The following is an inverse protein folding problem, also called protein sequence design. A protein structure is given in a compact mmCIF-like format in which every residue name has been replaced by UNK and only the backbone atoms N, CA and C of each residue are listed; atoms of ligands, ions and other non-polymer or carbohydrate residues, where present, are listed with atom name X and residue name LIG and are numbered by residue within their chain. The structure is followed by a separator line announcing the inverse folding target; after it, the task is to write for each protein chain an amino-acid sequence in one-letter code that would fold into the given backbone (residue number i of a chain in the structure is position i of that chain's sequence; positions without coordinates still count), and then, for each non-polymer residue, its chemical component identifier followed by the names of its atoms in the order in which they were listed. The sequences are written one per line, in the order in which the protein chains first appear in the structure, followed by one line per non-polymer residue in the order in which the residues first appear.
data_IF_077160670009
#
_entry.id   IF_077160670009
#
_cell.length_a   1.000
_cell.length_b   1.000
_cell.length_c   1.000
_cell.angle_alpha   90.00
_cell.angle_beta   90.00
_cell.angle_gamma   90.00
#
_symmetry.space_group_name_H-M   'P 1'
#
loop_
_entity.id
_entity.type
_entity.pdbx_description
1 polymer ?
#
# COMPACT_ATOMS: atom_id res chain seq x y z
N UNK A 1 -7.09 4.75 9.68
CA UNK A 1 -6.66 3.96 8.58
C UNK A 1 -6.88 2.62 7.65
N UNK A 2 -6.30 2.83 6.66
CA UNK A 2 -6.90 1.49 5.55
C UNK A 2 -5.74 0.72 5.08
N UNK A 3 -5.52 -0.64 5.24
CA UNK A 3 -4.78 -1.55 4.73
C UNK A 3 -5.06 -2.27 3.40
N UNK A 4 -4.11 -2.13 2.21
CA UNK A 4 -4.37 -3.05 1.29
C UNK A 4 -3.47 -3.36 0.35
N UNK A 5 -3.45 -4.70 -0.41
CA UNK A 5 -2.32 -5.36 -1.07
C UNK A 5 -3.09 -5.56 -2.06
N UNK A 6 -2.36 -5.35 -3.37
CA UNK A 6 -2.60 -6.19 -4.77
C UNK A 6 -1.52 -7.03 -4.90
N UNK A 7 -1.73 -7.34 -6.46
CA UNK A 7 -0.21 -8.81 -6.60
C UNK A 7 -0.27 -8.41 -7.89
N UNK A 8 0.46 -8.93 -8.73
CA UNK A 8 1.10 -8.81 -9.91
C UNK A 8 0.25 -9.52 -11.02
N UNK A 9 -0.58 -10.83 -10.17
CA UNK A 9 -1.13 -11.08 -11.04
C UNK A 9 -2.87 -10.58 -11.03
N UNK A 10 -2.88 -9.36 -10.15
CA UNK A 10 -3.80 -8.57 -10.52
C UNK A 10 -4.95 -8.83 -9.45
N UNK A 11 -4.64 -8.97 -8.21
CA UNK A 11 -5.84 -9.63 -7.57
C UNK A 11 -5.74 -8.66 -5.97
N UNK A 12 -6.74 -8.32 -5.59
CA UNK A 12 -6.95 -7.04 -4.66
C UNK A 12 -7.36 -7.92 -3.20
N UNK A 13 -6.33 -7.60 -2.62
CA UNK A 13 -6.93 -8.02 -0.75
C UNK A 13 -8.05 -7.13 -0.53
N UNK A 14 -9.00 -7.64 -0.30
CA UNK A 14 -10.42 -6.68 0.81
C UNK A 14 -9.62 -6.12 1.94
N UNK A 15 -10.23 -4.76 2.10
CA UNK A 15 -9.18 -3.42 2.74
C UNK A 15 -9.47 -3.91 4.33
N UNK A 16 -8.48 -4.07 5.04
CA UNK A 16 -8.37 -4.08 6.40
C UNK A 16 -8.39 -2.53 6.97
N UNK A 17 -9.32 -2.66 7.81
CA UNK A 17 -9.70 -1.10 8.45
C UNK A 17 -9.17 -1.18 10.03
N UNK A 18 -8.25 -0.15 10.54
CA UNK A 18 -8.00 0.15 11.81
C UNK A 18 -9.02 1.18 12.41
N UNK A 19 -9.07 0.83 13.75
CA UNK A 19 -9.58 1.52 14.25
C UNK A 19 -9.88 2.68 14.50
N UNK A 20 -10.46 4.25 14.63
CA UNK A 20 -10.56 5.08 14.71
C UNK A 20 -9.34 5.48 16.08
N UNK A 21 -8.44 6.40 16.06
CA UNK A 21 -7.46 6.50 17.05
C UNK A 21 -6.42 5.36 17.67
N UNK A 22 -6.79 4.32 16.98
CA UNK A 22 -5.62 3.16 16.97
C UNK A 22 -3.90 3.70 17.01
N UNK A 23 -3.37 3.59 17.74
CA UNK A 23 -1.98 3.92 17.53
C UNK A 23 -1.17 2.17 17.34
N UNK A 24 -1.22 1.89 16.08
CA UNK A 24 -0.27 0.92 15.63
C UNK A 24 1.19 0.71 15.97
N UNK A 25 0.94 -0.34 17.18
CA UNK A 25 2.40 -0.58 17.80
C UNK A 25 2.82 -1.94 16.69
N UNK A 26 4.40 -2.43 17.32
CA UNK A 26 4.89 -3.49 16.87
C UNK A 26 3.77 -4.92 16.80
N UNK A 27 3.13 -4.84 17.68
CA UNK A 27 2.80 -6.10 18.22
C UNK A 27 1.31 -6.53 17.37
N UNK A 28 0.42 -5.62 17.82
CA UNK A 28 -0.24 -5.54 16.22
C UNK A 28 -0.14 -5.31 14.78
N UNK A 29 1.07 -4.54 14.46
CA UNK A 29 1.39 -4.66 13.26
C UNK A 29 1.82 -6.40 12.53
N UNK A 30 2.09 -7.13 13.76
CA UNK A 30 2.79 -8.37 13.24
C UNK A 30 1.50 -8.96 12.97
N UNK A 31 0.87 -8.74 13.92
CA UNK A 31 -1.03 -9.71 14.30
C UNK A 31 -1.34 -9.30 12.72
N UNK A 32 -1.73 -8.27 12.46
CA UNK A 32 -1.95 -7.77 11.08
C UNK A 32 -1.50 -8.40 10.01
N UNK A 33 -0.27 -8.42 10.23
CA UNK A 33 0.73 -9.07 9.21
C UNK A 33 0.54 -10.67 9.08
N UNK A 34 0.33 -11.44 10.03
CA UNK A 34 0.64 -12.51 10.27
C UNK A 34 -1.04 -13.11 9.82
N UNK A 35 -2.13 -12.61 10.20
CA UNK A 35 -3.23 -13.00 10.24
C UNK A 35 -4.53 -12.56 9.22
N UNK A 36 -3.74 -11.29 8.32
CA UNK A 36 -4.45 -10.75 7.36
C UNK A 36 -3.64 -10.35 6.11
N UNK A 37 -2.10 -10.27 6.11
CA UNK A 37 -1.49 -9.63 4.89
C UNK A 37 -0.89 -11.29 4.20
N UNK A 38 -0.67 -11.98 5.22
CA UNK A 38 0.83 -13.32 4.58
C UNK A 38 0.34 -13.58 4.26
N UNK A 39 -1.56 -14.04 3.25
CA UNK A 39 -2.21 -14.72 2.47
C UNK A 39 -2.24 -13.42 0.76
N UNK A 40 -1.46 -12.64 1.00
CA UNK A 40 -1.47 -11.76 -0.17
C UNK A 40 -0.25 -11.43 -0.62
N UNK A 41 0.20 -11.22 -0.05
CA UNK A 41 1.81 -10.70 0.17
C UNK A 41 3.32 -11.60 0.09
N UNK A 42 3.47 -11.10 -0.89
CA UNK A 42 5.28 -11.57 -0.78
C UNK A 42 6.26 -10.66 -0.66
N UNK A 43 6.33 -9.44 -0.59
CA UNK A 43 7.03 -8.10 -0.59
C UNK A 43 6.26 -7.23 -0.03
N UNK A 44 6.74 -5.87 0.61
CA UNK A 44 6.60 -5.40 1.13
C UNK A 44 7.46 -3.81 1.00
N UNK A 45 7.28 -2.42 1.09
CA UNK A 45 7.95 -1.04 1.23
C UNK A 45 8.50 -0.97 2.71
N UNK A 46 9.14 0.06 2.81
CA UNK A 46 10.48 0.32 4.15
C UNK A 46 9.90 1.45 4.98
N UNK A 47 8.17 1.14 5.50
CA UNK A 47 7.88 2.11 5.76
C UNK A 47 8.18 1.86 7.41
N UNK A 48 8.17 3.22 8.61
CA UNK A 48 8.97 3.53 9.57
C UNK A 48 8.18 2.33 10.24
N UNK A 49 6.71 2.05 10.34
CA UNK A 49 5.92 1.31 11.09
C UNK A 49 7.06 0.09 11.30
N UNK A 50 7.32 -0.24 10.06
CA UNK A 50 8.07 -2.11 10.03
C UNK A 50 9.12 -2.13 10.29
N UNK A 51 10.35 -0.61 10.74
CA UNK A 51 11.33 -1.26 10.95
C UNK A 51 12.12 -1.28 12.33
N UNK A 52 11.10 -1.99 13.10
CA UNK A 52 11.18 -2.35 14.56
C UNK A 52 12.01 -3.45 14.19
N UNK A 53 12.75 -4.00 14.97
CA UNK A 53 13.78 -5.65 15.03
C UNK A 53 13.04 -7.18 14.84
N UNK A 54 12.52 -6.39 15.79
CA UNK A 54 10.82 -8.07 15.47
C UNK A 54 10.17 -7.84 14.11
N UNK A 55 9.66 -6.85 13.75
CA UNK A 55 9.05 -6.24 12.71
C UNK A 55 9.77 -7.25 11.49
N UNK A 56 11.17 -6.95 11.58
CA UNK A 56 12.54 -7.21 10.29
C UNK A 56 12.08 -8.97 10.85
N UNK A 57 12.53 -9.79 11.44
CA UNK A 57 13.08 -10.42 12.34
C UNK A 57 11.82 -11.49 11.51
N UNK A 58 10.40 -11.16 11.86
CA UNK A 58 9.40 -11.81 11.53
C UNK A 58 8.75 -11.60 9.86
N UNK A 59 9.27 -10.95 9.08
CA UNK A 59 9.34 -10.39 7.37
C UNK A 59 10.38 -11.17 6.74
N UNK A 60 11.55 -11.65 7.64
CA UNK A 60 12.41 -11.84 6.73
C UNK A 60 12.04 -13.71 6.90
N UNK A 61 11.45 -13.83 8.37
CA UNK A 61 11.12 -16.01 8.23
C UNK A 61 9.94 -15.82 7.50
N UNK A 62 9.59 -14.74 7.16
CA UNK A 62 7.73 -15.40 6.71
C UNK A 62 7.46 -14.94 4.98
N UNK A 63 8.85 -13.96 4.51
CA UNK A 63 8.51 -13.20 3.26
C UNK A 63 9.16 -13.81 2.27
N UNK A 64 9.28 -14.68 1.06
CA UNK A 64 11.05 -15.36 1.04
C UNK A 64 11.51 -14.08 0.01
N UNK A 65 10.36 -12.87 -0.51
CA UNK A 65 11.75 -11.88 -1.11
C UNK A 65 11.79 -10.90 -0.54
N UNK A 66 11.43 -10.83 1.08
CA UNK A 66 11.43 -9.35 1.72
C UNK A 66 12.81 -8.48 1.43
N UNK A 67 12.56 -7.65 1.22
CA UNK A 67 13.22 -6.18 1.14
C UNK A 67 14.08 -5.70 2.32
N UNK A 68 15.55 -5.81 2.55
CA UNK A 68 16.03 -4.65 3.85
C UNK A 68 15.33 -3.71 3.96
N UNK A 69 15.25 -3.00 4.87
CA UNK A 69 14.62 -1.09 4.76
C UNK A 69 15.96 -0.48 3.77
N UNK A 70 17.09 -0.83 3.50
CA UNK A 70 18.11 -0.49 3.17
C UNK A 70 17.95 -0.34 2.02
N UNK A 71 17.51 -1.28 1.31
CA UNK A 71 17.00 -1.79 -0.49
C UNK A 71 15.96 -0.73 -0.68
N UNK A 72 15.11 -0.45 -0.06
CA UNK A 72 13.66 0.92 -0.55
C UNK A 72 14.45 2.12 -0.29
N UNK A 73 13.98 2.71 -1.40
CA UNK A 73 14.74 3.94 -1.25
C UNK A 73 13.88 5.23 -0.21
N UNK A 74 14.16 6.27 0.34
CA UNK A 74 13.27 6.60 1.21
C UNK A 74 12.35 7.66 0.38
N UNK A 75 11.14 7.57 0.96
CA UNK A 75 10.19 8.38 0.53
C UNK A 75 10.08 8.43 -1.33
N UNK A 76 9.71 7.22 -1.85
CA UNK A 76 9.91 7.07 -2.92
C UNK A 76 8.42 6.33 -3.77
N UNK A 77 7.38 7.03 -3.64
CA UNK A 77 6.13 6.56 -3.76
C UNK A 77 6.22 6.48 -5.46
N UNK A 78 6.73 6.78 -6.41
CA UNK A 78 7.18 6.55 -7.85
C UNK A 78 7.39 5.14 -7.67
N UNK A 79 7.83 4.19 -6.45
CA UNK A 79 8.11 2.54 -6.46
C UNK A 79 6.68 1.97 -6.08
N UNK A 80 6.06 2.33 -5.71
CA UNK A 80 4.78 1.49 -4.72
C UNK A 80 3.51 2.11 -5.86
N UNK A 81 3.04 0.76 -5.97
CA UNK A 81 2.09 0.32 -7.14
C UNK A 81 0.71 0.79 -6.35
N UNK A 82 0.84 1.37 -4.77
CA UNK A 82 -0.50 1.20 -4.05
C UNK A 82 0.14 3.08 -3.87
N UNK A 83 1.14 3.32 -4.29
CA UNK A 83 0.73 4.86 -3.92
C UNK A 83 0.88 5.48 -5.38
N UNK A 84 1.45 4.61 -6.14
CA UNK A 84 1.33 5.64 -7.80
C UNK A 84 0.51 5.58 -8.36
N UNK A 85 -0.82 4.88 -8.11
CA UNK A 85 -1.72 4.36 -8.92
C UNK A 85 -3.40 3.95 -8.06
N UNK A 86 -3.05 2.87 -6.95
CA UNK A 86 -4.55 2.04 -6.48
C UNK A 86 -5.11 3.00 -5.69
N UNK A 87 -4.57 3.85 -4.80
CA UNK A 87 -4.48 4.88 -3.48
C UNK A 87 -5.42 6.12 -4.21
N UNK A 88 -4.66 6.35 -5.29
CA UNK A 88 -5.16 7.70 -6.27
C UNK A 88 -6.66 7.48 -6.77
N UNK A 89 -6.43 6.09 -7.10
CA UNK A 89 -8.17 5.13 -8.54
C UNK A 89 -9.08 5.27 -6.83
N UNK A 90 -9.10 4.77 -5.59
CA UNK A 90 -9.58 4.74 -5.08
C UNK A 90 -10.24 5.65 -4.21
N UNK A 91 -9.17 6.91 -4.15
CA UNK A 91 -9.59 8.54 -4.10
C UNK A 91 -10.50 9.14 -5.07
N UNK A 92 -10.33 8.68 -5.94
CA UNK A 92 -11.22 10.04 -7.48
C UNK A 92 -12.17 9.28 -7.23
N UNK A 93 -12.65 7.88 -7.19
CA UNK A 93 -13.66 7.13 -7.32
C UNK A 93 -14.56 7.60 -5.95
N UNK A 94 -14.35 6.98 -4.90
CA UNK A 94 -14.77 7.31 -3.61
C UNK A 94 -15.41 8.86 -3.72
N UNK A 95 -14.66 9.76 -4.02
CA UNK A 95 -14.41 11.25 -3.66
C UNK A 95 -15.81 11.68 -4.23
N UNK A 96 -16.39 11.06 -5.58
CA UNK A 96 -17.58 11.40 -6.73
C UNK A 96 -18.81 11.89 -5.91
N UNK A 97 -18.79 11.29 -4.53
CA UNK A 97 -20.20 11.32 -3.82
C UNK A 97 -19.77 11.48 -2.50
N UNK A 98 -20.32 12.54 -1.97
CA UNK A 98 -20.15 13.02 -0.04
C UNK A 98 -20.47 12.03 0.53
N UNK A 99 -20.00 11.88 1.59
CA UNK A 99 -19.77 10.67 2.11
C UNK A 99 -20.31 11.86 3.58
N UNK A 100 -21.33 11.58 4.31
CA UNK A 100 -21.91 11.65 5.92
C UNK A 100 -21.69 11.24 7.05
N UNK A 101 -21.06 9.96 6.76
CA UNK A 101 -20.62 9.11 7.74
C UNK A 101 -19.19 8.27 7.64
N UNK A 102 -18.77 7.98 8.92
CA UNK A 102 -17.78 7.26 8.49
C UNK A 102 -17.94 5.75 7.97
N UNK A 103 -19.02 5.24 8.23
CA UNK A 103 -19.37 4.07 7.93
C UNK A 103 -19.43 3.98 6.22
N UNK A 104 -20.64 5.18 5.70
CA UNK A 104 -20.59 5.42 4.39
C UNK A 104 -19.56 5.43 3.69
N UNK A 105 -18.41 6.33 3.98
CA UNK A 105 -17.23 6.16 3.49
C UNK A 105 -16.39 4.86 3.27
N UNK A 106 -16.53 3.77 4.74
CA UNK A 106 -16.23 2.64 4.85
C UNK A 106 -16.28 1.79 3.65
N UNK A 107 -17.85 1.76 3.28
CA UNK A 107 -18.27 1.08 2.47
C UNK A 107 -18.57 1.38 1.06
N UNK A 108 -18.12 2.59 0.83
CA UNK A 108 -17.57 3.18 -0.50
C UNK A 108 -16.13 2.89 -0.87
N UNK A 109 -15.01 2.77 -0.02
CA UNK A 109 -13.92 1.83 0.27
C UNK A 109 -13.66 0.57 -0.79
N UNK A 110 -14.42 -0.09 0.37
CA UNK A 110 -14.93 -1.84 0.39
C UNK A 110 -15.17 -2.12 -1.10
N UNK A 111 -16.42 -1.53 -1.34
CA UNK A 111 -17.23 -1.64 -2.93
C UNK A 111 -16.32 -0.95 -4.35
N UNK A 112 -14.97 -0.23 -4.28
CA UNK A 112 -14.22 -0.11 -4.74
C UNK A 112 -12.78 -0.42 -5.13
N UNK A 113 -12.52 -1.26 -4.04
CA UNK A 113 -11.41 -2.61 -3.36
C UNK A 113 -12.42 -3.40 -4.38
N UNK A 114 -13.49 -4.35 -4.40
CA UNK A 114 -14.15 -5.18 -4.52
C UNK A 114 -14.29 -5.26 -6.67
N UNK A 115 -14.78 -4.13 -6.71
CA UNK A 115 -14.83 -3.53 -7.81
C UNK A 115 -13.68 -3.61 -8.90
N UNK A 116 -12.50 -3.49 -7.71
CA UNK A 116 -10.96 -3.14 -8.74
C UNK A 116 -11.01 -4.37 -10.00
N UNK A 117 -10.89 -3.97 -10.97
CA UNK A 117 -10.54 -4.71 -12.19
C UNK A 117 -9.47 -5.23 -12.45
N UNK A 118 -8.87 -6.65 -12.29
CA UNK A 118 -7.86 -7.59 -12.34
C UNK A 118 -6.74 -7.11 -13.77
N UNK A 119 -7.02 -6.77 -14.65
CA UNK A 119 -6.37 -6.40 -15.25
C UNK A 119 -5.82 -4.84 -15.28
N UNK A 120 -6.46 -4.08 -14.59
CA UNK A 120 -6.25 -2.97 -14.04
C UNK A 120 -5.34 -2.75 -13.20
N UNK A 121 -5.55 -3.78 -12.33
CA UNK A 121 -4.31 -4.08 -11.49
C UNK A 121 -2.97 -4.56 -12.00
N UNK A 122 -3.63 -5.79 -12.79
CA UNK A 122 -2.32 -6.37 -13.12
C UNK A 122 -1.00 -5.52 -13.86
N UNK A 123 -1.98 -4.76 -14.96
CA UNK A 123 -1.40 -3.45 -15.86
C UNK A 123 -0.97 -2.58 -14.69
N UNK A 124 -1.23 -2.14 -13.83
CA UNK A 124 -0.38 -1.12 -12.49
C UNK A 124 1.00 -1.31 -11.84
N UNK A 125 0.91 -3.05 -11.37
CA UNK A 125 2.20 -3.79 -11.13
C UNK A 125 2.91 -3.92 -12.04
N UNK A 126 2.62 -4.28 -13.23
CA UNK A 126 4.02 -4.17 -14.45
C UNK A 126 4.48 -3.60 -14.61
N UNK A 127 4.00 -1.50 -14.52
CA UNK A 127 4.63 -0.76 -14.85
C UNK A 127 5.99 -0.49 -13.43
N UNK A 128 5.88 -1.05 -12.43
CA UNK A 128 7.13 -1.52 -11.34
C UNK A 128 7.81 -1.31 -11.98
N UNK A 129 8.46 -2.39 -12.62
CA UNK A 129 9.55 -2.26 -13.35
C UNK A 129 10.40 -1.07 -14.02
N UNK A 130 9.35 -0.71 -15.10
CA UNK A 130 9.49 0.64 -15.69
C UNK A 130 9.87 2.08 -15.01
N UNK A 131 8.99 2.22 -14.13
CA UNK A 131 9.07 3.29 -13.00
C UNK A 131 10.60 3.18 -12.30
N UNK A 132 10.98 2.08 -11.87
CA UNK A 132 12.45 2.09 -11.29
C UNK A 132 13.24 2.66 -12.57
N UNK A 133 13.41 1.86 -13.49
CA UNK A 133 14.25 2.23 -14.83
C UNK A 133 14.15 3.54 -15.05
N UNK A 134 12.85 4.83 -14.78
CA UNK A 134 12.88 6.29 -14.81
C UNK A 134 13.27 6.73 -13.31
N UNK A 135 13.42 6.08 -12.48
CA UNK A 135 14.03 6.38 -11.13
C UNK A 135 15.66 6.24 -11.52
N UNK A 136 15.58 5.40 -11.78
CA UNK A 136 17.48 5.56 -11.79
C UNK A 136 18.18 6.28 -13.16
N UNK A 137 17.27 6.45 -14.59
CA UNK A 137 17.66 7.61 -15.27
C UNK A 137 17.36 9.02 -14.74
N UNK A 138 16.95 8.94 -13.39
CA UNK A 138 16.45 10.38 -12.99
C UNK A 138 17.61 10.33 -11.58
N UNK A 139 18.53 9.68 -11.79
CA UNK A 139 19.80 9.66 -10.55
C UNK A 139 18.85 9.37 -9.33
N UNK A 140 18.10 8.97 -8.82
CA UNK A 140 16.89 8.61 -7.56
C UNK A 140 16.25 9.64 -7.59
N UNK A 141 15.95 10.99 -8.38
CA UNK A 141 15.05 11.87 -8.78
C UNK A 141 13.48 11.20 -8.72
N UNK A 142 12.60 12.30 -8.44
CA UNK A 142 11.57 12.14 -8.64
C UNK A 142 11.12 11.82 -10.24
N UNK A 143 9.90 10.74 -10.32
CA UNK A 143 9.87 10.54 -12.47
C UNK A 143 8.46 11.31 -12.39
N UNK A 144 7.34 12.01 -11.91
CA UNK A 144 6.38 12.67 -11.93
C UNK A 144 6.01 13.53 -10.94
N UNK A 145 5.66 15.09 -11.44
CA UNK A 145 5.47 16.05 -10.74
C UNK A 145 4.37 15.98 -9.52
N UNK A 146 4.76 16.15 -8.54
CA UNK A 146 4.10 16.35 -7.55
C UNK A 146 2.77 17.06 -7.49
N UNK A 147 1.72 15.78 -7.75
CA UNK A 147 0.48 15.65 -7.47
C UNK A 147 0.39 15.05 -5.68
N UNK A 148 0.73 15.72 -4.56
CA UNK A 148 0.61 15.11 -3.28
C UNK A 148 -0.32 14.20 -3.21
N UNK A 149 -0.07 12.95 -3.42
CA UNK A 149 -0.30 11.68 -2.79
C UNK A 149 -0.10 11.28 -1.32
N UNK A 150 -0.75 12.56 -0.45
CA UNK A 150 -0.24 11.82 0.91
C UNK A 150 -0.42 10.75 0.66
N UNK A 151 0.65 9.66 1.61
CA UNK A 151 0.46 8.77 2.15
C UNK A 151 -0.69 8.93 3.24
N UNK A 152 -2.07 9.00 2.61
CA UNK A 152 -2.83 8.77 3.61
C UNK A 152 -3.30 7.45 4.47
N UNK A 153 -2.32 6.96 4.83
CA UNK A 153 -2.33 6.13 6.43
C UNK A 153 -3.61 7.19 6.55
N UNK A 154 -4.74 7.24 7.04
CA UNK A 154 -6.19 7.99 7.11
C UNK A 154 -5.89 8.17 9.06
N UNK A 155 -5.14 8.57 8.94
CA UNK A 155 -4.63 8.92 10.57
C UNK A 155 -5.37 10.44 10.71
N UNK A 156 -7.02 10.42 11.25
CA UNK A 156 -7.61 11.51 11.70
C UNK A 156 -8.11 10.79 12.65
#
# INVERSE_FOLDING_TARGET
MVLGVISSEGDVMPPHFFEKGLKVNTAIYIDVMKNVVKPWMDLQDSTPAHKSRETQAWLLENLPYHWSPDLWPPSSPDCNPLDYFFWGMVENKTNKHDHNTLDSLRAAIVEEFANMKKDVTAKACGRFRHRLEMVVAADGGYIENKHLYVCLSFNK
#
